data_IF_015390414473
#
_entry.id   IF_015390414473
#
_cell.length_a   1.000
_cell.length_b   1.000
_cell.length_c   1.000
_cell.angle_alpha   90.00
_cell.angle_beta   90.00
_cell.angle_gamma   90.00
#
_symmetry.space_group_name_H-M   'P 1'
#
loop_
_entity.id
_entity.type
_entity.pdbx_description
1 polymer ?
#
# COMPACT_ATOMS: atom_id res chain seq x y z
N UNK A 1 41.02 -39.59 21.53
CA UNK A 1 40.35 -38.95 20.67
C UNK A 1 38.62 -38.61 20.44
N UNK A 2 38.25 -37.11 21.01
CA UNK A 2 37.20 -37.68 21.10
C UNK A 2 36.23 -36.17 20.08
N UNK A 3 35.46 -37.49 19.70
CA UNK A 3 34.30 -36.87 18.30
C UNK A 3 33.23 -36.11 19.08
N UNK A 4 33.36 -34.67 18.88
CA UNK A 4 32.36 -33.69 19.15
C UNK A 4 31.15 -34.04 17.48
N UNK A 5 30.09 -34.48 18.14
CA UNK A 5 28.95 -34.55 16.34
C UNK A 5 28.21 -32.91 17.10
N UNK A 6 28.69 -32.24 16.22
CA UNK A 6 27.77 -30.88 15.85
C UNK A 6 25.97 -31.26 15.65
N UNK A 7 25.35 -31.66 15.97
CA UNK A 7 24.03 -31.58 15.91
C UNK A 7 23.50 -29.88 15.40
N UNK A 8 23.25 -29.93 13.78
CA UNK A 8 22.83 -28.72 13.30
C UNK A 8 21.45 -28.71 13.59
N UNK A 9 20.44 -28.07 14.29
CA UNK A 9 18.82 -28.18 14.45
C UNK A 9 18.75 -27.16 13.62
N UNK A 10 18.10 -27.96 12.09
CA UNK A 10 17.58 -27.22 10.92
C UNK A 10 16.31 -26.84 11.89
N UNK A 11 16.08 -25.77 12.38
CA UNK A 11 15.02 -25.15 12.20
C UNK A 11 13.64 -24.92 11.20
N UNK A 12 13.10 -25.79 10.34
CA UNK A 12 12.28 -26.10 9.96
C UNK A 12 11.00 -24.83 10.35
N UNK A 13 11.09 -23.54 9.77
CA UNK A 13 9.58 -22.78 10.00
C UNK A 13 8.96 -23.66 8.95
N UNK A 14 8.02 -24.30 9.17
CA UNK A 14 6.74 -24.71 8.64
C UNK A 14 5.55 -23.42 8.97
N UNK A 15 5.97 -22.90 7.90
CA UNK A 15 4.90 -22.12 7.18
C UNK A 15 3.52 -23.15 7.15
N UNK A 16 2.60 -22.49 8.07
CA UNK A 16 1.22 -22.71 8.35
C UNK A 16 0.61 -22.51 7.22
N UNK A 17 -0.51 -22.95 7.10
CA UNK A 17 -1.85 -22.68 5.92
C UNK A 17 -1.82 -21.83 6.68
N UNK A 18 -2.74 -20.24 5.84
CA UNK A 18 -3.09 -19.20 6.06
C UNK A 18 -4.48 -19.64 7.26
N UNK A 19 -4.63 -19.17 8.39
CA UNK A 19 -5.35 -19.04 9.41
C UNK A 19 -6.37 -17.74 9.64
N UNK A 20 -7.27 -18.21 9.04
CA UNK A 20 -8.48 -17.32 9.12
C UNK A 20 -9.51 -17.21 10.55
N UNK A 21 -9.15 -15.84 10.94
CA UNK A 21 -9.65 -15.52 12.63
C UNK A 21 -11.00 -14.45 12.27
N UNK A 22 -12.16 -15.06 13.21
CA UNK A 22 -13.46 -13.99 13.45
C UNK A 22 -12.28 -12.53 14.15
N UNK A 23 -12.96 -11.35 14.13
CA UNK A 23 -12.39 -9.70 14.84
C UNK A 23 -12.06 -10.43 16.92
N UNK A 24 -13.11 -11.35 17.23
CA UNK A 24 -13.37 -11.37 18.26
C UNK A 24 -11.96 -12.25 19.01
N UNK A 25 -11.11 -13.25 18.43
CA UNK A 25 -10.16 -14.00 18.37
C UNK A 25 -9.08 -13.01 18.03
N UNK A 26 -9.02 -11.91 17.29
CA UNK A 26 -8.28 -11.36 16.47
C UNK A 26 -7.67 -9.95 17.34
N UNK A 27 -8.65 -9.22 17.99
CA UNK A 27 -8.83 -8.77 19.79
C UNK A 27 -9.29 -8.95 20.44
N UNK A 28 -8.97 -9.94 21.21
CA UNK A 28 -9.41 -10.72 22.07
C UNK A 28 -9.53 -10.21 23.27
N UNK A 29 -8.33 -9.31 23.50
CA UNK A 29 -8.11 -8.49 24.90
C UNK A 29 -8.70 -6.64 24.89
N UNK A 30 -9.67 -6.65 23.89
CA UNK A 30 -10.80 -5.42 23.09
C UNK A 30 -11.63 -5.33 23.57
N UNK A 31 -12.19 -4.20 24.46
CA UNK A 31 -13.25 -4.48 24.65
C UNK A 31 -14.03 -3.11 24.39
N UNK A 32 -14.00 -2.18 23.49
CA UNK A 32 -14.06 -0.78 23.65
C UNK A 32 -14.72 -0.87 22.08
N UNK A 33 -15.12 -1.56 21.53
CA UNK A 33 -15.28 -1.35 20.33
C UNK A 33 -17.16 -1.39 20.49
N UNK A 34 -17.64 -0.32 19.47
CA UNK A 34 -19.20 -0.05 19.60
C UNK A 34 -19.93 -0.91 18.83
N UNK A 35 -21.22 -1.12 18.78
CA UNK A 35 -22.50 -2.04 18.14
C UNK A 35 -22.13 -2.15 16.58
N UNK A 36 -21.78 -0.68 16.34
CA UNK A 36 -21.39 -0.76 14.63
C UNK A 36 -20.01 -1.16 14.55
N UNK A 37 -19.25 -0.36 15.28
CA UNK A 37 -17.93 -1.35 14.80
C UNK A 37 -17.78 -3.14 14.43
N UNK A 38 -18.39 -3.70 15.73
CA UNK A 38 -18.44 -4.88 15.97
C UNK A 38 -19.21 -5.84 14.81
N UNK A 39 -20.55 -4.77 14.53
CA UNK A 39 -21.11 -5.36 13.35
C UNK A 39 -20.24 -5.23 11.79
N UNK A 40 -19.50 -4.28 11.64
CA UNK A 40 -18.28 -4.51 10.50
C UNK A 40 -17.54 -5.17 10.86
N UNK A 41 -16.71 -5.55 11.94
CA UNK A 41 -15.45 -6.11 11.35
C UNK A 41 -16.36 -7.96 12.39
N UNK A 42 -17.22 -8.04 11.94
CA UNK A 42 -17.81 -9.50 11.79
C UNK A 42 -18.26 -10.11 10.88
N UNK A 43 -17.89 -8.93 9.31
CA UNK A 43 -18.19 -9.46 8.29
C UNK A 43 -16.76 -9.62 7.51
N UNK A 44 -15.05 -9.10 8.34
CA UNK A 44 -13.78 -9.73 8.02
C UNK A 44 -13.31 -10.67 9.06
N UNK A 45 -12.62 -11.49 7.47
CA UNK A 45 -11.66 -12.57 8.34
C UNK A 45 -10.30 -11.93 7.88
N UNK A 46 -9.74 -12.37 9.35
CA UNK A 46 -8.32 -11.74 9.38
C UNK A 46 -7.25 -12.60 9.46
N UNK A 47 -6.57 -12.68 8.78
CA UNK A 47 -5.57 -13.97 7.92
C UNK A 47 -4.01 -13.57 8.35
N UNK A 48 -3.41 -14.55 8.87
CA UNK A 48 -1.97 -14.65 9.13
C UNK A 48 -1.61 -15.91 8.64
N UNK A 49 -0.20 -15.93 8.52
CA UNK A 49 0.61 -17.18 7.67
C UNK A 49 0.88 -17.23 6.52
N UNK A 50 0.81 -18.19 6.10
CA UNK A 50 1.45 -17.75 4.42
C UNK A 50 0.19 -17.96 3.13
N UNK A 51 -0.06 -17.11 2.79
CA UNK A 51 -1.02 -16.57 1.72
C UNK A 51 -0.63 -16.92 0.75
N UNK A 52 -1.01 -17.51 0.03
CA UNK A 52 -0.97 -17.77 -1.40
C UNK A 52 -1.50 -16.87 -2.25
N UNK A 53 -1.27 -15.99 -3.21
CA UNK A 53 -1.51 -14.84 -4.57
C UNK A 53 -0.79 -15.36 -5.80
N UNK A 54 -1.75 -16.32 -6.10
CA UNK A 54 -1.38 -17.18 -7.62
C UNK A 54 -0.99 -15.66 -8.75
N UNK A 55 -2.17 -14.76 -8.97
CA UNK A 55 -1.76 -13.40 -9.70
C UNK A 55 -0.58 -13.19 -9.42
N UNK A 56 0.30 -12.63 -7.91
CA UNK A 56 1.44 -12.12 -8.38
C UNK A 56 2.47 -13.28 -8.67
N UNK A 57 2.02 -14.95 -8.64
CA UNK A 57 2.93 -15.39 -8.46
C UNK A 57 3.90 -15.55 -7.26
N UNK A 58 3.14 -15.39 -6.08
CA UNK A 58 3.72 -15.09 -4.76
C UNK A 58 3.41 -15.78 -3.45
N UNK A 59 3.75 -16.02 -2.58
CA UNK A 59 3.19 -16.42 -1.20
C UNK A 59 3.65 -15.33 -0.65
N UNK A 60 2.43 -14.91 0.06
CA UNK A 60 2.85 -13.65 1.36
C UNK A 60 2.65 -14.29 2.96
N UNK A 61 3.47 -14.54 3.29
CA UNK A 61 4.04 -14.60 4.75
C UNK A 61 3.66 -13.89 6.09
N UNK A 62 2.56 -13.91 6.05
CA UNK A 62 1.89 -12.72 7.52
C UNK A 62 2.17 -13.20 8.91
N UNK A 63 3.27 -12.80 9.48
CA UNK A 63 3.94 -13.03 11.14
C UNK A 63 2.48 -12.63 12.10
N UNK A 64 2.49 -12.70 13.01
CA UNK A 64 1.89 -12.49 14.39
C UNK A 64 1.91 -10.72 14.68
N UNK A 65 2.39 -10.43 13.96
CA UNK A 65 2.61 -8.69 14.44
C UNK A 65 1.82 -7.74 13.46
N UNK A 66 1.20 -8.47 11.94
CA UNK A 66 0.47 -8.07 11.33
C UNK A 66 -1.00 -9.10 10.92
N UNK A 67 -1.91 -8.85 10.08
CA UNK A 67 -2.93 -9.57 9.62
C UNK A 67 -3.33 -9.15 7.89
N UNK A 68 -4.07 -9.88 7.25
CA UNK A 68 -4.05 -9.57 5.55
C UNK A 68 -6.04 -9.70 5.69
N UNK A 69 -6.40 -9.15 4.87
CA UNK A 69 -7.77 -8.93 4.67
C UNK A 69 -7.91 -9.75 3.23
N UNK A 70 -8.64 -10.30 2.86
CA UNK A 70 -8.99 -10.95 1.27
C UNK A 70 -9.44 -9.60 0.89
N UNK A 71 -9.05 -9.31 -0.95
CA UNK A 71 -9.87 -8.31 -1.67
C UNK A 71 -11.26 -8.16 -1.40
N UNK A 72 -12.25 -8.72 -1.06
CA UNK A 72 -13.43 -8.94 -0.59
C UNK A 72 -13.44 -7.64 1.00
N UNK A 73 -12.66 -8.39 1.73
CA UNK A 73 -12.70 -7.43 2.79
C UNK A 73 -12.08 -6.44 2.70
N UNK A 74 -10.84 -6.27 1.82
CA UNK A 74 -10.31 -5.10 1.44
C UNK A 74 -11.17 -4.34 0.85
N UNK A 75 -12.29 -4.78 0.09
CA UNK A 75 -13.53 -3.74 -0.24
C UNK A 75 -14.43 -3.13 0.73
N UNK A 76 -14.69 -4.03 1.56
CA UNK A 76 -15.53 -3.34 2.45
C UNK A 76 -14.52 -2.76 3.29
N UNK A 77 -13.68 -2.85 4.11
CA UNK A 77 -12.21 -1.61 4.62
C UNK A 77 -12.76 -0.28 3.64
N UNK A 78 -12.34 -0.56 2.45
CA UNK A 78 -12.10 0.80 1.72
C UNK A 78 -13.38 1.59 1.46
N UNK A 79 -14.61 1.03 0.92
CA UNK A 79 -15.61 1.45 0.73
C UNK A 79 -16.03 1.52 1.63
N UNK A 80 -16.76 0.47 2.86
CA UNK A 80 -17.99 0.53 3.54
C UNK A 80 -17.24 1.87 5.38
N UNK A 81 -16.10 1.27 5.71
CA UNK A 81 -15.52 1.41 6.85
C UNK A 81 -14.59 2.76 6.20
N UNK A 82 -14.15 3.06 5.37
CA UNK A 82 -13.10 4.43 5.28
C UNK A 82 -14.02 5.04 4.00
N UNK A 83 -15.24 4.86 3.73
CA UNK A 83 -15.74 5.43 2.63
C UNK A 83 -15.13 6.02 0.97
N UNK A 84 -14.26 5.65 0.62
CA UNK A 84 -14.18 5.19 -0.72
C UNK A 84 -14.94 5.05 -1.74
N UNK A 85 -14.49 5.73 -3.12
CA UNK A 85 -15.36 5.17 -4.01
C UNK A 85 -15.45 3.84 -4.37
N UNK A 86 -16.35 2.60 -4.78
CA UNK A 86 -16.15 1.67 -4.93
C UNK A 86 -15.34 0.91 -5.95
N UNK A 87 -14.50 2.01 -6.71
CA UNK A 87 -13.27 1.41 -7.43
C UNK A 87 -12.22 1.22 -6.76
N UNK A 88 -11.98 1.92 -5.63
CA UNK A 88 -10.94 1.93 -5.10
C UNK A 88 -10.23 0.55 -4.67
N UNK A 89 -10.97 -0.60 -4.29
CA UNK A 89 -10.08 -1.84 -4.29
C UNK A 89 -10.08 -2.53 -5.50
N UNK A 90 -10.97 -2.26 -7.08
CA UNK A 90 -11.03 -2.81 -7.88
C UNK A 90 -9.51 -4.02 -8.26
N UNK A 91 -8.41 -3.39 -7.65
CA UNK A 91 -6.49 -4.14 -8.60
C UNK A 91 -6.76 -4.73 -7.28
N UNK A 92 -6.75 -4.81 -6.13
CA UNK A 92 -6.18 -5.42 -4.67
C UNK A 92 -6.20 -6.47 -4.46
N UNK A 93 -4.99 -6.86 -3.98
CA UNK A 93 -5.42 -8.15 -3.81
C UNK A 93 -5.53 -8.76 -2.58
N UNK A 94 -5.60 -7.37 -1.69
CA UNK A 94 -5.81 -7.65 -0.31
C UNK A 94 -5.37 -6.48 0.97
N UNK A 95 -5.38 -6.75 2.04
CA UNK A 95 -4.84 -5.22 2.73
C UNK A 95 -3.95 -6.05 3.88
N UNK A 96 -3.15 -5.63 4.27
CA UNK A 96 -2.01 -5.70 5.04
C UNK A 96 -2.82 -4.65 5.94
N UNK A 97 -2.51 -4.32 7.69
CA UNK A 97 -2.69 -3.91 9.02
C UNK A 97 -1.34 -4.89 9.82
N UNK A 98 -1.21 -3.67 10.40
CA UNK A 98 -0.62 -4.40 12.14
C UNK A 98 -1.14 -4.48 13.39
N UNK A 99 -1.14 -5.80 13.21
CA UNK A 99 -2.02 -6.41 14.45
C UNK A 99 -2.78 -5.86 15.88
N UNK A 100 -2.02 -4.65 15.85
CA UNK A 100 -2.40 -3.87 17.13
C UNK A 100 -3.61 -3.13 16.70
N UNK A 101 -3.81 -3.14 15.46
CA UNK A 101 -4.83 -1.96 15.00
C UNK A 101 -6.65 -2.15 14.55
N UNK A 102 -7.37 -2.21 14.90
CA UNK A 102 -8.52 -2.45 14.04
C UNK A 102 -8.97 -1.48 12.84
N UNK A 103 -9.24 -2.02 11.51
CA UNK A 103 -9.16 -1.08 10.04
C UNK A 103 -10.46 0.08 10.86
N UNK A 104 -11.00 -0.13 11.84
CA UNK A 104 -12.18 0.91 12.28
C UNK A 104 -11.51 2.44 13.76
N UNK A 105 -10.34 1.81 14.29
CA UNK A 105 -9.43 2.98 14.90
C UNK A 105 -8.89 4.26 14.08
N UNK A 106 -9.03 5.17 14.80
CA UNK A 106 -8.73 6.22 14.48
C UNK A 106 -7.29 6.91 14.05
N UNK A 107 -6.25 5.57 14.73
CA UNK A 107 -4.99 5.93 14.83
C UNK A 107 -4.31 4.60 13.83
N UNK A 108 -5.18 3.78 13.39
CA UNK A 108 -4.75 2.47 12.24
C UNK A 108 -4.18 3.65 10.91
N UNK A 109 -3.48 2.77 10.60
CA UNK A 109 -2.99 2.43 9.52
C UNK A 109 -2.80 0.67 8.70
N UNK A 110 -3.67 0.97 7.13
CA UNK A 110 -3.17 -0.08 6.26
C UNK A 110 -2.56 -0.60 5.09
N UNK A 111 -2.21 -0.88 4.35
CA UNK A 111 -1.64 -1.03 3.11
C UNK A 111 -2.75 -1.90 2.14
N UNK A 112 -2.63 -0.95 1.50
CA UNK A 112 -3.58 -1.75 0.38
C UNK A 112 -2.41 -2.48 -0.44
N UNK A 113 -2.39 -3.63 -0.71
CA UNK A 113 -1.45 -4.80 -1.82
C UNK A 113 -2.03 -5.46 -2.88
N UNK A 114 -1.31 -4.93 -3.63
CA UNK A 114 -1.49 -5.06 -4.99
C UNK A 114 0.07 -5.97 -5.91
N UNK A 115 -0.77 -6.32 -7.13
CA UNK A 115 0.48 -6.78 -8.34
C UNK A 115 0.32 -6.23 -10.05
N UNK A 116 1.73 -5.44 -10.26
CA UNK A 116 1.30 -5.17 -11.56
C UNK A 116 2.13 -5.96 -12.38
N UNK A 117 1.65 -6.49 -13.37
CA UNK A 117 2.24 -7.45 -14.35
C UNK A 117 2.75 -7.35 -15.44
N UNK A 118 3.54 -5.98 -15.66
CA UNK A 118 3.94 -4.51 -16.50
C UNK A 118 5.17 -5.78 -16.99
N UNK A 119 5.92 -6.29 -16.98
CA UNK A 119 6.87 -7.48 -17.08
C UNK A 119 8.39 -6.91 -16.42
N UNK A 120 9.56 -7.42 -16.55
CA UNK A 120 10.72 -7.12 -15.56
C UNK A 120 10.68 -5.52 -15.65
N UNK A 121 11.06 -4.97 -14.14
CA UNK A 121 11.84 -3.88 -14.48
C UNK A 121 12.60 -3.43 -14.07
N UNK A 122 13.44 -2.69 -15.16
CA UNK A 122 15.09 -2.95 -14.84
C UNK A 122 15.08 -1.90 -13.79
N UNK A 123 16.72 -2.42 -12.86
CA UNK A 123 16.66 -1.10 -11.71
C UNK A 123 18.80 -0.51 -11.98
N UNK A 124 18.68 -0.76 -13.88
CA UNK A 124 19.79 -0.05 -13.80
C UNK A 124 19.87 2.02 -13.83
N UNK A 125 18.61 2.45 -13.95
CA UNK A 125 18.90 3.83 -13.43
C UNK A 125 18.68 4.48 -12.01
N UNK A 126 18.47 3.05 -11.05
CA UNK A 126 18.05 3.78 -9.98
C UNK A 126 19.28 4.61 -8.98
N UNK A 127 20.63 4.66 -10.10
CA UNK A 127 21.91 5.53 -9.24
C UNK A 127 21.87 6.56 -9.84
N UNK A 128 21.12 7.10 -11.06
CA UNK A 128 21.10 8.48 -11.96
C UNK A 128 19.66 9.13 -11.69
N UNK A 129 18.73 8.91 -10.67
CA UNK A 129 17.39 9.08 -10.41
C UNK A 129 17.96 10.73 -10.19
N UNK A 130 17.09 11.85 -10.41
CA UNK A 130 17.08 13.07 -9.66
C UNK A 130 16.13 13.26 -9.32
N UNK A 131 15.75 12.97 -7.97
CA UNK A 131 14.94 12.79 -7.51
C UNK A 131 13.93 14.36 -6.68
N UNK A 132 14.72 15.30 -7.23
CA UNK A 132 14.12 16.83 -6.99
C UNK A 132 13.79 16.73 -7.69
N UNK A 133 14.18 16.80 -9.45
CA UNK A 133 13.37 17.38 -10.56
C UNK A 133 12.23 16.12 -10.85
N UNK A 134 12.53 14.81 -9.94
CA UNK A 134 11.43 14.11 -10.05
C UNK A 134 10.36 14.40 -9.24
N UNK A 135 10.43 15.05 -8.03
CA UNK A 135 9.59 15.49 -7.27
C UNK A 135 8.85 16.41 -7.57
N UNK A 136 9.60 17.89 -8.58
CA UNK A 136 8.71 18.74 -8.79
C UNK A 136 7.95 18.23 -10.31
N UNK A 137 8.48 17.34 -11.17
CA UNK A 137 7.50 16.86 -12.29
C UNK A 137 6.09 16.43 -11.50
N UNK A 138 6.53 15.44 -10.33
CA UNK A 138 5.36 15.24 -9.75
C UNK A 138 4.44 16.09 -9.26
N UNK A 139 4.48 17.51 -8.74
CA UNK A 139 4.12 18.38 -8.06
C UNK A 139 3.26 19.17 -9.25
N UNK A 140 3.74 19.73 -10.38
CA UNK A 140 2.89 20.09 -11.63
C UNK A 140 2.16 19.26 -11.97
N UNK A 141 2.04 18.09 -11.79
CA UNK A 141 0.69 16.62 -12.65
C UNK A 141 -0.08 16.99 -11.61
N UNK A 142 -0.25 17.08 -9.96
CA UNK A 142 -0.36 16.94 -9.11
C UNK A 142 -1.23 18.53 -9.11
N UNK A 143 -0.69 19.15 -9.34
CA UNK A 143 -1.54 20.45 -9.35
C UNK A 143 -2.62 20.98 -10.56
N UNK A 144 -2.18 20.55 -11.59
CA UNK A 144 -2.97 20.38 -12.92
C UNK A 144 -4.00 19.69 -12.46
N UNK A 145 -3.94 18.25 -12.11
CA UNK A 145 -5.28 17.59 -11.58
C UNK A 145 -6.34 18.16 -10.99
N UNK A 146 -5.88 19.33 -10.21
CA UNK A 146 -6.59 19.96 -9.01
C UNK A 146 -8.19 20.49 -10.19
N UNK A 147 -7.61 20.88 -11.15
CA UNK A 147 -8.96 21.25 -11.56
C UNK A 147 -10.30 20.57 -12.35
N UNK A 148 -9.56 19.57 -12.40
CA UNK A 148 -10.58 18.15 -12.85
C UNK A 148 -11.11 17.62 -11.96
N UNK A 149 -10.39 17.55 -10.24
CA UNK A 149 -11.25 17.29 -9.37
C UNK A 149 -11.81 18.48 -8.64
N UNK A 150 -12.22 19.27 -8.91
CA UNK A 150 -12.51 20.31 -8.38
C UNK A 150 -14.55 20.25 -9.19
N UNK A 151 -14.29 20.16 -10.52
CA UNK A 151 -15.78 19.92 -11.10
C UNK A 151 -16.16 18.66 -10.76
N UNK A 152 -15.32 17.92 -10.22
CA UNK A 152 -15.93 16.74 -9.58
C UNK A 152 -16.17 16.56 -8.03
N UNK A 153 -16.38 17.72 -7.38
CA UNK A 153 -16.60 17.95 -6.09
C UNK A 153 -15.58 17.13 -5.05
N UNK A 154 -14.62 16.97 -5.67
CA UNK A 154 -13.56 16.32 -4.80
C UNK A 154 -12.49 17.71 -4.33
N UNK A 155 -12.38 17.35 -2.86
CA UNK A 155 -11.00 18.05 -2.51
C UNK A 155 -9.39 18.43 -3.27
N UNK A 156 -8.99 19.67 -3.54
CA UNK A 156 -7.86 19.84 -4.09
C UNK A 156 -6.58 18.56 -3.29
N UNK A 157 -5.51 18.92 -4.06
CA UNK A 157 -4.43 17.93 -3.34
C UNK A 157 -3.24 19.11 -3.65
N UNK A 158 -2.59 19.09 -2.79
CA UNK A 158 -0.93 19.55 -2.88
C UNK A 158 0.21 18.16 -2.54
N UNK A 159 1.03 18.31 -3.20
CA UNK A 159 2.20 17.94 -3.35
C UNK A 159 3.41 18.38 -1.86
N UNK A 160 3.79 18.60 -0.74
CA UNK A 160 4.16 19.09 -0.12
C UNK A 160 5.51 18.87 -0.36
N UNK A 161 6.44 17.21 -0.14
CA UNK A 161 7.56 16.94 -0.30
C UNK A 161 7.21 15.86 -0.40
N UNK A 162 8.49 15.09 -0.35
CA UNK A 162 9.09 13.90 -0.05
C UNK A 162 8.81 13.70 1.68
N UNK A 163 8.37 13.04 2.47
CA UNK A 163 8.10 12.58 3.71
C UNK A 163 8.96 11.52 3.96
N UNK A 164 9.36 10.93 3.01
CA UNK A 164 10.57 9.90 2.74
C UNK A 164 11.02 9.81 1.42
N UNK A 165 12.41 10.00 1.45
CA UNK A 165 13.19 10.20 -0.07
C UNK A 165 12.91 8.84 -0.57
N UNK A 166 12.87 8.79 -1.70
CA UNK A 166 12.83 7.40 -2.65
C UNK A 166 14.32 6.45 -2.26
N UNK A 167 14.23 5.47 -2.21
CA UNK A 167 15.54 4.71 -1.81
C UNK A 167 15.37 3.24 -1.96
N UNK A 168 16.03 2.89 -2.45
CA UNK A 168 16.35 1.40 -3.31
C UNK A 168 16.77 0.58 -2.77
N UNK A 169 16.70 -0.05 -1.81
CA UNK A 169 17.65 -1.40 -1.82
C UNK A 169 17.72 -2.64 -2.60
N UNK A 170 19.09 -2.30 -2.96
CA UNK A 170 19.23 -3.38 -4.04
C UNK A 170 19.49 -4.70 -3.45
N UNK A 171 19.93 -4.73 -2.52
CA UNK A 171 19.74 -6.60 -1.37
C UNK A 171 18.31 -7.30 -1.70
N UNK A 172 16.67 -6.58 -1.44
CA UNK A 172 16.11 -7.00 -1.57
C UNK A 172 15.42 -6.50 -2.68
N UNK A 173 15.50 -5.99 -3.56
CA UNK A 173 15.33 -5.66 -4.74
C UNK A 173 13.73 -4.61 -4.58
N UNK A 174 13.95 -3.80 -4.01
CA UNK A 174 12.88 -3.01 -3.16
C UNK A 174 13.30 -1.72 -2.90
N UNK A 175 12.26 -0.62 -3.48
CA UNK A 175 11.97 0.46 -3.59
C UNK A 175 10.85 1.18 -2.74
N UNK A 176 11.39 1.95 -1.97
CA UNK A 176 10.26 2.95 -1.18
C UNK A 176 10.29 4.28 -1.72
N UNK A 177 9.44 4.93 -0.88
CA UNK A 177 8.93 6.56 -0.81
C UNK A 177 7.75 6.71 -0.24
N UNK A 178 7.96 7.87 0.73
CA UNK A 178 6.83 8.78 1.09
C UNK A 178 6.59 10.05 1.15
N UNK A 179 5.17 9.97 0.92
CA UNK A 179 4.88 11.61 -0.10
C UNK A 179 4.42 12.05 0.70
N UNK A 180 3.86 13.23 1.36
CA UNK A 180 3.29 14.39 2.19
C UNK A 180 2.12 14.96 1.34
N UNK A 181 0.96 14.72 1.52
CA UNK A 181 -0.14 15.04 0.76
C UNK A 181 -0.93 16.01 1.61
N UNK A 182 -1.32 17.09 1.31
CA UNK A 182 -1.98 18.34 2.13
C UNK A 182 -3.50 18.19 1.04
N UNK A 183 -4.31 17.95 1.75
CA UNK A 183 -5.83 17.97 0.81
C UNK A 183 -5.96 18.96 1.29
N UNK A 184 -7.14 19.99 0.57
CA UNK A 184 -8.13 21.29 1.18
C UNK A 184 -9.39 21.11 0.79
N UNK A 185 -10.26 20.72 1.56
CA UNK A 185 -11.68 20.99 1.34
C UNK A 185 -12.29 21.79 1.92
N UNK A 186 -12.51 23.43 0.72
CA UNK A 186 -13.52 23.95 1.71
C UNK A 186 -12.76 24.95 3.02
N UNK A 187 -10.92 25.24 2.71
CA UNK A 187 -10.29 25.55 3.37
C UNK A 187 -9.97 24.74 4.90
N UNK A 188 -10.60 23.80 4.81
CA UNK A 188 -10.16 22.41 5.77
C UNK A 188 -8.68 21.75 5.07
N UNK A 189 -7.42 21.71 5.48
CA UNK A 189 -7.02 21.51 5.56
C UNK A 189 -6.13 20.38 5.84
N UNK A 190 -5.82 18.95 5.53
CA UNK A 190 -5.81 18.06 6.39
C UNK A 190 -4.40 17.49 5.56
N UNK A 191 -3.09 16.87 6.30
CA UNK A 191 -2.02 15.99 6.13
C UNK A 191 -2.17 14.56 5.83
N UNK A 192 -1.48 13.96 4.50
CA UNK A 192 -1.84 12.38 4.40
C UNK A 192 -0.67 11.84 4.41
N UNK A 193 -0.02 11.13 4.74
CA UNK A 193 1.03 10.38 4.50
C UNK A 193 0.74 9.04 3.35
N UNK A 194 1.30 9.18 2.21
CA UNK A 194 1.57 7.79 1.27
C UNK A 194 2.78 7.53 1.10
N UNK A 195 2.66 6.22 2.29
CA UNK A 195 3.87 5.37 1.53
C UNK A 195 4.18 4.17 1.08
N UNK A 196 4.81 4.14 -0.08
CA UNK A 196 4.98 3.10 -1.34
C UNK A 196 5.79 2.44 -1.02
N UNK A 197 6.04 0.88 -1.39
CA UNK A 197 6.68 -0.24 -0.92
C UNK A 197 6.87 -0.92 -2.73
N UNK A 198 7.50 -0.86 -3.31
CA UNK A 198 7.48 -1.58 -4.58
C UNK A 198 8.90 -2.69 -4.39
N UNK A 199 8.46 -4.33 -4.47
CA UNK A 199 9.01 -5.08 -4.62
C UNK A 199 9.41 -5.97 -5.81
N UNK A 200 10.58 -5.99 -6.57
CA UNK A 200 10.82 -6.69 -7.74
C UNK A 200 10.75 -7.86 -8.14
N UNK A 201 9.73 -8.67 -8.74
CA UNK A 201 10.11 -9.66 -9.21
C UNK A 201 10.41 -9.92 -10.96
N UNK A 202 10.68 -10.94 -10.87
CA UNK A 202 10.82 -11.45 -12.49
C UNK A 202 10.06 -10.86 -13.57
N UNK A 203 8.32 -11.20 -13.48
CA UNK A 203 7.35 -10.35 -14.55
C UNK A 203 6.43 -9.65 -14.37
N UNK A 204 6.89 -8.44 -13.07
CA UNK A 204 6.38 -7.64 -12.60
C UNK A 204 6.55 -6.58 -11.08
N UNK A 205 5.51 -6.22 -10.72
CA UNK A 205 6.28 -5.97 -9.24
C UNK A 205 4.90 -6.07 -8.25
N UNK A 206 5.54 -6.39 -7.01
CA UNK A 206 4.73 -6.82 -5.83
C UNK A 206 4.56 -5.05 -4.87
N UNK A 207 3.39 -4.67 -5.12
CA UNK A 207 3.06 -3.06 -4.19
C UNK A 207 2.38 -3.35 -2.81
N UNK A 208 2.75 -2.29 -2.29
CA UNK A 208 2.03 -2.09 -0.69
C UNK A 208 2.23 -0.47 -1.00
N UNK A 209 0.95 0.22 -0.92
CA UNK A 209 0.38 1.16 -0.45
C UNK A 209 0.23 1.90 0.91
N UNK A 210 1.06 2.49 1.90
CA UNK A 210 0.42 2.69 2.58
C UNK A 210 -0.60 3.85 3.16
N UNK A 211 -1.59 3.67 3.31
CA UNK A 211 -2.53 5.02 3.99
C UNK A 211 -2.45 5.50 5.62
N UNK A 212 -2.13 6.53 5.66
CA UNK A 212 -1.82 7.07 6.85
C UNK A 212 -1.94 8.53 7.57
N UNK A 213 -1.57 8.29 8.78
CA UNK A 213 -1.55 10.20 9.27
C UNK A 213 -0.20 10.25 9.29
N UNK A 214 0.65 12.01 8.59
CA UNK A 214 2.12 12.04 8.76
C UNK A 214 2.63 11.74 10.07
N UNK A 215 1.89 11.71 10.97
CA UNK A 215 2.43 10.84 12.77
C UNK A 215 2.78 9.84 12.71
N UNK A 216 2.52 8.95 11.72
CA UNK A 216 2.39 7.30 11.91
C UNK A 216 3.88 7.29 10.78
N UNK A 217 4.15 8.23 10.52
CA UNK A 217 5.63 7.62 9.41
C UNK A 217 6.65 7.61 10.33
N UNK A 218 7.27 7.13 11.25
CA UNK A 218 7.81 6.75 12.04
C UNK A 218 7.28 5.21 11.80
N UNK A 219 6.45 4.88 12.65
CA UNK A 219 6.05 3.52 12.85
C UNK A 219 6.11 2.95 11.53
N UNK A 220 5.65 3.28 10.31
CA UNK A 220 5.80 2.46 8.93
C UNK A 220 7.31 2.02 8.72
N UNK A 221 7.82 3.50 8.55
CA UNK A 221 9.40 3.01 8.65
C UNK A 221 9.64 1.84 9.19
N UNK A 222 9.56 1.74 10.30
CA UNK A 222 10.20 1.08 11.37
C UNK A 222 9.70 -0.33 10.74
N UNK A 223 8.37 -0.38 10.10
CA UNK A 223 7.80 -1.60 9.60
C UNK A 223 8.15 -2.45 8.54
N UNK A 224 8.60 -1.11 7.39
CA UNK A 224 9.37 -1.33 6.27
C UNK A 224 10.01 -2.47 5.75
N UNK A 225 11.14 -2.39 6.35
CA UNK A 225 12.00 -3.90 6.41
C UNK A 225 11.08 -4.88 6.97
N UNK A 226 10.17 -5.07 7.49
CA UNK A 226 9.63 -6.59 8.13
C UNK A 226 8.67 -6.89 6.84
N UNK A 227 7.63 -6.19 5.85
CA UNK A 227 6.89 -5.98 4.99
C UNK A 227 7.89 -6.31 3.89
N UNK A 228 9.03 -5.69 3.48
CA UNK A 228 9.17 -5.92 2.33
C UNK A 228 9.89 -7.46 2.28
N UNK A 229 10.05 -8.06 3.30
CA UNK A 229 10.61 -9.59 3.53
C UNK A 229 8.98 -10.78 3.62
N UNK A 230 7.89 -9.96 3.67
CA UNK A 230 6.76 -10.83 3.78
C UNK A 230 7.08 -11.62 2.16
N UNK A 231 7.45 -10.90 1.35
CA UNK A 231 6.80 -11.42 -0.25
C UNK A 231 7.70 -12.52 -0.50
N UNK A 232 7.30 -13.53 -0.72
CA UNK A 232 8.48 -14.92 -1.14
C UNK A 232 7.63 -15.17 -2.78
N UNK A 233 8.39 -14.38 -3.75
CA UNK A 233 7.72 -15.34 -5.45
C UNK A 233 8.37 -16.57 -5.36
N UNK A 234 6.98 -17.36 -6.22
CA UNK A 234 7.44 -18.76 -6.27
C UNK A 234 8.58 -18.95 -7.30
N UNK A 235 9.23 -19.90 -7.23
CA UNK A 235 10.76 -20.67 -7.49
C UNK A 235 10.36 -19.73 -9.31
N UNK A 236 11.77 -19.05 -9.77
CA UNK A 236 11.66 -18.83 -11.30
C UNK A 236 11.10 -17.53 -11.47
N UNK A 237 10.53 -17.10 -10.24
CA UNK A 237 9.71 -15.75 -10.66
C UNK A 237 10.49 -14.45 -9.50
N UNK A 238 11.44 -14.85 -9.07
CA UNK A 238 12.21 -13.70 -8.37
C UNK A 238 12.64 -12.65 -9.37
N UNK A 239 13.23 -11.43 -8.76
CA UNK A 239 13.92 -10.58 -9.47
C UNK A 239 15.21 -11.59 -10.35
N UNK A 240 15.77 -11.50 -9.71
CA UNK A 240 17.21 -12.67 -10.15
C UNK A 240 17.04 -13.74 -11.32
N UNK A 241 15.68 -14.27 -11.25
CA UNK A 241 15.99 -15.02 -12.02
C UNK A 241 15.35 -14.25 -13.77
N UNK A 242 15.76 -13.23 -14.06
CA UNK A 242 15.09 -12.61 -15.34
C UNK A 242 16.23 -13.46 -16.28
N UNK A 243 15.41 -13.74 -17.20
CA UNK A 243 16.15 -14.43 -18.95
C UNK A 243 15.83 -13.92 -19.62
N UNK A 244 16.52 -14.01 -20.75
CA UNK A 244 16.33 -13.44 -21.86
C UNK A 244 14.85 -13.87 -22.62
N UNK A 245 14.10 -13.21 -23.14
CA UNK A 245 13.17 -13.16 -24.15
C UNK A 245 12.00 -12.81 -23.14
N UNK A 246 12.66 -12.39 -21.52
CA UNK A 246 11.47 -12.22 -20.96
C UNK A 246 10.85 -11.12 -21.16
N UNK A 247 9.25 -10.51 -20.74
CA UNK A 247 8.65 -9.54 -21.05
C UNK A 247 9.43 -8.44 -20.53
N UNK A 248 10.13 -6.93 -20.84
CA UNK A 248 10.42 -6.06 -20.28
C UNK A 248 9.41 -5.13 -20.22
N UNK A 249 9.48 -4.26 -18.96
CA UNK A 249 8.27 -3.43 -18.26
C UNK A 249 8.92 -2.35 -19.36
N UNK A 250 8.07 -1.18 -19.80
CA UNK A 250 8.48 -0.05 -20.38
C UNK A 250 8.84 1.25 -19.54
N UNK A 251 8.65 1.25 -18.86
CA UNK A 251 9.39 2.27 -17.76
C UNK A 251 10.38 1.88 -16.86
N UNK A 252 11.36 2.21 -16.08
CA UNK A 252 12.47 2.19 -15.41
C UNK A 252 11.58 2.47 -13.61
N UNK A 253 12.37 2.55 -12.88
CA UNK A 253 12.62 3.10 -11.39
C UNK A 253 12.14 4.75 -11.19
N UNK A 254 12.50 5.33 -11.94
CA UNK A 254 11.97 6.74 -11.59
C UNK A 254 9.97 6.81 -12.47
N UNK A 255 9.86 6.06 -13.38
CA UNK A 255 8.79 6.01 -14.00
C UNK A 255 7.56 5.03 -13.03
N UNK A 256 8.55 4.20 -11.84
CA UNK A 256 7.16 3.69 -10.98
C UNK A 256 7.52 4.57 -9.90
N UNK A 257 8.27 5.28 -10.01
CA UNK A 257 7.37 6.49 -8.96
C UNK A 257 6.62 7.60 -9.08
N UNK A 258 6.63 7.93 -10.23
CA UNK A 258 5.91 8.76 -10.95
C UNK A 258 4.58 8.46 -11.41
N UNK A 259 4.63 6.84 -11.55
CA UNK A 259 2.96 6.35 -12.18
C UNK A 259 1.92 6.02 -11.31
N UNK A 260 2.27 6.84 -9.75
CA UNK A 260 1.35 6.74 -8.51
C UNK A 260 0.82 8.50 -9.09
N UNK A 261 1.64 9.47 -9.75
CA UNK A 261 1.59 10.96 -9.80
C UNK A 261 0.93 11.62 -11.01
N UNK A 262 -0.03 10.57 -11.93
CA UNK A 262 -0.54 10.35 -12.91
C UNK A 262 -0.33 10.50 -14.73
N UNK A 263 -1.22 10.63 -15.69
CA UNK A 263 -0.24 10.41 -17.02
C UNK A 263 0.55 11.38 -17.55
N UNK A 264 0.68 12.37 -17.24
CA UNK A 264 1.62 13.76 -17.56
C UNK A 264 2.86 13.69 -17.22
N UNK A 265 2.95 13.22 -15.84
CA UNK A 265 4.38 13.29 -15.36
C UNK A 265 5.13 12.04 -16.26
N UNK A 266 4.34 10.63 -16.56
CA UNK A 266 4.88 9.33 -17.50
C UNK A 266 5.03 10.09 -18.63
N UNK A 267 4.69 10.75 -19.19
CA UNK A 267 4.72 11.34 -20.17
C UNK A 267 6.22 12.55 -20.65
N UNK A 268 5.92 13.44 -19.93
CA UNK A 268 7.44 14.00 -19.31
C UNK A 268 8.89 13.29 -19.38
N UNK A 269 8.49 12.06 -18.55
CA UNK A 269 10.08 11.11 -18.78
C UNK A 269 10.18 10.52 -19.38
N UNK A 270 9.48 10.40 -20.99
CA UNK A 270 9.39 10.10 -22.16
C UNK A 270 8.51 8.58 -21.85
N UNK A 271 7.90 8.17 -21.17
CA UNK A 271 6.90 7.55 -21.42
C UNK A 271 5.63 7.29 -21.60
N UNK A 272 5.25 7.67 -22.78
CA UNK A 272 3.91 7.94 -23.51
C UNK A 272 2.97 6.69 -23.59
N UNK A 273 4.06 5.55 -24.26
CA UNK A 273 3.22 4.20 -24.27
C UNK A 273 2.59 3.75 -22.93
N UNK A 274 2.60 4.43 -21.76
CA UNK A 274 2.40 3.83 -20.60
C UNK A 274 1.51 4.66 -19.89
N UNK A 275 1.36 5.79 -19.98
CA UNK A 275 0.23 6.94 -19.48
C UNK A 275 -0.96 5.68 -20.40
N UNK A 276 -1.18 5.60 -20.77
CA UNK A 276 -2.62 4.76 -21.21
C UNK A 276 -3.27 3.37 -20.28
N UNK A 277 -2.64 2.63 -20.05
CA UNK A 277 -2.18 1.84 -19.14
C UNK A 277 -2.56 2.40 -17.38
N UNK A 278 -1.79 3.31 -17.34
CA UNK A 278 -1.47 3.67 -15.94
C UNK A 278 -2.78 4.78 -15.92
N UNK A 279 -2.97 5.37 -16.65
CA UNK A 279 -4.59 6.26 -16.62
C UNK A 279 -6.16 5.58 -16.35
N UNK A 280 -5.73 4.71 -16.41
CA UNK A 280 -6.99 3.97 -15.88
C UNK A 280 -6.74 3.34 -13.89
N UNK A 281 -5.48 2.82 -13.70
CA UNK A 281 -5.18 2.86 -12.58
C UNK A 281 -4.69 3.56 -11.83
N UNK A 282 -4.22 5.05 -12.02
CA UNK A 282 -3.99 6.41 -10.59
C UNK A 282 -5.23 6.52 -10.72
N UNK A 283 -6.05 6.45 -11.81
CA UNK A 283 -7.58 7.07 -10.49
C UNK A 283 -8.19 6.51 -9.84
N UNK A 284 -7.67 5.39 -9.22
CA UNK A 284 -8.28 4.64 -8.20
C UNK A 284 -7.41 4.48 -7.23
N UNK A 285 -6.10 4.68 -7.85
CA UNK A 285 -5.03 5.31 -6.26
C UNK A 285 -5.12 6.32 -5.49
N UNK A 286 -5.39 7.42 -6.74
CA UNK A 286 -5.56 8.86 -5.87
C UNK A 286 -7.00 8.93 -4.85
N UNK A 287 -8.03 7.86 -5.71
CA UNK A 287 -9.38 7.59 -5.00
C UNK A 287 -8.90 7.12 -3.32
N UNK A 288 -8.43 5.75 -3.49
CA UNK A 288 -8.28 5.28 -2.06
C UNK A 288 -8.10 5.45 -1.00
N UNK A 289 -7.04 6.43 -1.23
CA UNK A 289 -6.40 7.81 -0.22
C UNK A 289 -7.69 8.49 0.80
N UNK A 290 -8.53 9.02 -0.37
CA UNK A 290 -9.48 9.64 -0.25
C UNK A 290 -11.23 10.30 0.42
N UNK A 291 -11.75 8.96 -0.10
CA UNK A 291 -13.08 8.74 1.18
C UNK A 291 -12.67 8.49 1.95
N UNK A 292 -12.02 7.75 2.73
CA UNK A 292 -12.01 7.70 4.07
C UNK A 292 -11.64 8.31 4.79
N UNK A 293 -10.41 8.89 4.84
CA UNK A 293 -10.15 10.07 5.67
C UNK A 293 -11.02 11.22 6.19
N UNK A 294 -12.06 11.41 5.21
CA UNK A 294 -12.96 12.66 5.46
C UNK A 294 -14.11 12.23 6.34
N UNK A 295 -14.28 11.17 5.50
CA UNK A 295 -15.42 9.88 6.24
C UNK A 295 -15.47 9.88 7.47
N UNK A 296 -14.22 9.68 7.54
CA UNK A 296 -13.62 8.86 9.24
C UNK A 296 -13.74 10.41 10.29
N UNK A 297 -13.02 11.63 9.58
CA UNK A 297 -13.22 12.52 10.12
C UNK A 297 -14.40 13.09 10.64
N UNK A 298 -15.01 13.31 9.78
CA UNK A 298 -16.60 13.93 9.32
C UNK A 298 -17.17 13.02 11.28
N UNK A 299 -17.31 11.68 11.09
CA UNK A 299 -17.84 10.58 12.39
C UNK A 299 -17.42 11.35 13.53
N UNK A 300 -15.60 11.48 14.09
CA UNK A 300 -14.97 11.92 14.70
C UNK A 300 -15.66 13.32 15.37
N UNK A 301 -15.93 14.31 14.11
CA UNK A 301 -16.60 15.81 14.60
C UNK A 301 -18.55 15.84 14.78
N UNK A 302 -18.87 14.74 14.18
CA UNK A 302 -20.04 14.90 14.21
C UNK A 302 -20.75 13.73 15.65
N UNK A 303 -20.10 13.27 16.26
CA UNK A 303 -20.45 12.00 17.35
C UNK A 303 -20.47 12.82 18.29
N UNK A 304 -20.80 14.07 18.84
CA UNK A 304 -21.47 14.60 20.08
C UNK A 304 -22.01 15.45 19.81
N UNK A 305 -23.68 15.58 19.60
CA UNK A 305 -24.64 16.47 20.05
C UNK A 305 -25.79 15.04 20.66
N UNK A 306 -25.93 14.74 21.58
CA UNK A 306 -26.74 14.85 22.74
C UNK A 306 -28.02 15.55 22.70
N UNK A 307 -29.17 15.19 22.11
CA UNK A 307 -30.29 16.03 22.39
C UNK A 307 -30.79 16.08 24.01
N UNK A 308 -30.38 17.33 24.30
CA UNK A 308 -30.86 17.51 25.74
C UNK A 308 -32.49 17.86 25.44
N UNK A 309 -33.06 16.97 26.42
CA UNK A 309 -34.71 17.06 26.96
C UNK A 309 -35.59 17.44 26.26
#
# INVERSE_FOLDING_TARGET
MKRYIAAAILLALAAGAADARPYQEMFSNRTDFSDEEKSLLEKLDFQQGAIKLPTAKATLNVPEGFYFLSPEDTKTVLVDIWGNPPGAAADALGMLFPAQYSPTDAGSWGSVVEYSADGYVSDADAATIDYDDLLQNIKDSISESNTERQKQGFPTVTLVGWASAPHYDQSAHALHWARDLLFNENGNTQHTLNYSVRTLGREGVFQFDFVAGLEQLKEIETAVPTVTKLVQFDKGMAYGDHADGDKIAAYGMAGMIAAGAGAKVAAKIGLLAIAAAFLKKAWILVFVVFGGAISFVKKLFTGNKTPNA
#
